data_IF_678952091140
#
_entry.id   IF_678952091140
#
_cell.length_a   1.000
_cell.length_b   1.000
_cell.length_c   1.000
_cell.angle_alpha   90.00
_cell.angle_beta   90.00
_cell.angle_gamma   90.00
#
_symmetry.space_group_name_H-M   'P 1'
#
loop_
_entity.id
_entity.type
_entity.pdbx_description
1 polymer ?
#
# COMPACT_ATOMS: atom_id res chain seq x y z
N UNK A 1 -32.56 -5.89 20.04
CA UNK A 1 -31.52 -6.17 21.01
C UNK A 1 -30.00 -7.10 20.97
N UNK A 2 -29.39 -5.90 20.92
CA UNK A 2 -27.85 -6.62 20.57
C UNK A 2 -26.99 -7.31 21.70
N UNK A 3 -26.68 -7.82 21.68
CA UNK A 3 -26.22 -9.00 22.80
C UNK A 3 -24.88 -8.61 23.19
N UNK A 4 -24.31 -7.30 23.99
CA UNK A 4 -23.58 -6.58 24.45
C UNK A 4 -22.20 -7.57 24.54
N UNK A 5 -21.63 -8.54 23.90
CA UNK A 5 -20.72 -9.43 24.91
C UNK A 5 -19.33 -9.52 23.70
N UNK A 6 -18.47 -9.68 23.64
CA UNK A 6 -17.10 -10.01 23.07
C UNK A 6 -17.44 -11.45 22.86
N UNK A 7 -17.51 -11.20 21.01
CA UNK A 7 -17.59 -12.24 20.57
C UNK A 7 -16.30 -12.91 19.85
N UNK A 8 -15.53 -14.29 20.59
CA UNK A 8 -14.25 -14.65 19.27
C UNK A 8 -14.85 -15.45 18.11
N UNK A 9 -15.39 -14.42 17.07
CA UNK A 9 -15.50 -14.30 15.98
C UNK A 9 -14.67 -14.05 14.23
N UNK A 10 -13.18 -14.15 15.01
CA UNK A 10 -12.33 -14.42 13.60
C UNK A 10 -12.11 -15.97 13.27
N UNK A 11 -12.92 -16.60 12.02
CA UNK A 11 -11.92 -17.51 11.68
C UNK A 11 -10.95 -17.33 10.60
N UNK A 12 -9.83 -17.07 11.83
CA UNK A 12 -8.83 -16.80 10.83
C UNK A 12 -7.71 -17.71 11.60
N UNK A 13 -6.64 -18.70 10.71
CA UNK A 13 -5.72 -19.21 11.52
C UNK A 13 -4.47 -17.55 12.40
N UNK A 14 -3.45 -18.37 13.24
CA UNK A 14 -2.34 -17.76 14.05
C UNK A 14 -2.57 -16.20 13.42
N UNK A 15 -3.03 -14.97 13.95
CA UNK A 15 -2.69 -13.77 13.77
C UNK A 15 -1.09 -13.71 13.34
N UNK A 16 -1.00 -12.86 12.07
CA UNK A 16 0.45 -12.72 11.41
C UNK A 16 0.93 -11.65 12.32
N UNK A 17 2.47 -11.27 12.02
CA UNK A 17 2.77 -9.76 12.67
C UNK A 17 2.78 -8.92 11.58
N UNK A 18 1.92 -8.17 11.56
CA UNK A 18 0.94 -6.86 10.84
C UNK A 18 2.68 -5.92 10.69
N UNK A 19 2.75 -5.99 9.38
CA UNK A 19 3.92 -4.73 9.36
C UNK A 19 3.34 -3.44 8.23
N UNK A 20 4.03 -2.49 8.31
CA UNK A 20 3.75 -1.05 8.25
C UNK A 20 2.32 -0.04 8.74
N UNK A 21 1.56 0.10 8.04
CA UNK A 21 1.00 1.15 8.94
C UNK A 21 0.10 0.57 9.34
N UNK A 22 -1.05 1.38 10.62
CA UNK A 22 -1.84 1.12 11.15
C UNK A 22 -2.62 0.65 10.70
N UNK A 23 -2.70 1.72 10.08
CA UNK A 23 -4.52 1.30 9.16
C UNK A 23 -4.38 0.70 8.04
N UNK A 24 -4.42 -0.82 7.64
CA UNK A 24 -4.29 -1.13 6.38
C UNK A 24 -5.60 -0.53 5.28
N UNK A 25 -4.75 -0.81 4.27
CA UNK A 25 -5.76 -0.36 2.70
C UNK A 25 -7.22 -1.04 2.68
N UNK A 26 -8.44 -0.34 2.60
CA UNK A 26 -9.39 -1.16 2.16
C UNK A 26 -9.35 -1.63 0.76
N UNK A 27 -9.74 -2.63 0.24
CA UNK A 27 -10.44 -2.69 -0.78
C UNK A 27 -11.17 -4.24 -1.19
N UNK A 28 -11.91 -4.09 -1.85
CA UNK A 28 -13.04 -5.38 -2.40
C UNK A 28 -13.55 -6.15 -0.93
N UNK A 29 -14.00 -5.24 -0.34
CA UNK A 29 -14.80 -5.53 1.01
C UNK A 29 -14.10 -5.87 1.95
N UNK A 30 -12.47 -5.79 1.97
CA UNK A 30 -11.60 -6.12 3.01
C UNK A 30 -10.76 -5.29 3.67
N UNK A 31 -9.92 -5.38 4.97
CA UNK A 31 -8.69 -4.08 5.04
C UNK A 31 -7.61 -5.46 5.09
N UNK A 32 -6.43 -5.14 4.43
CA UNK A 32 -5.69 -5.48 4.15
C UNK A 32 -4.26 -4.94 4.71
N UNK A 33 -3.25 -5.89 4.81
CA UNK A 33 -1.97 -5.41 5.66
C UNK A 33 -0.51 -6.21 4.93
N UNK A 34 0.39 -5.89 4.68
CA UNK A 34 1.52 -6.58 4.74
C UNK A 34 1.82 -7.40 5.89
N UNK A 35 2.25 -8.76 5.95
CA UNK A 35 2.63 -9.51 7.07
C UNK A 35 3.53 -10.91 7.17
N UNK A 36 3.93 -10.88 8.45
CA UNK A 36 4.71 -12.24 8.24
C UNK A 36 4.15 -13.17 8.63
N UNK A 37 4.62 -14.44 7.79
CA UNK A 37 3.57 -15.75 8.03
C UNK A 37 4.92 -15.99 8.59
N UNK A 38 4.28 -17.11 9.56
CA UNK A 38 5.36 -17.94 10.33
C UNK A 38 6.46 -16.99 11.43
N UNK A 39 6.02 -17.83 12.63
CA UNK A 39 6.45 -16.93 14.25
C UNK A 39 7.40 -17.79 15.00
N UNK A 40 8.99 -17.95 14.10
CA UNK A 40 9.69 -18.35 14.95
C UNK A 40 10.30 -17.10 15.53
N UNK A 41 9.79 -17.13 17.10
CA UNK A 41 10.16 -16.27 18.08
C UNK A 41 11.39 -15.32 18.70
N UNK A 42 11.81 -14.95 16.77
CA UNK A 42 12.88 -14.00 17.29
C UNK A 42 12.19 -12.55 17.41
N UNK A 43 12.77 -11.53 18.18
CA UNK A 43 12.33 -10.19 17.84
C UNK A 43 12.27 -10.03 16.40
N UNK A 44 11.06 -9.25 16.08
CA UNK A 44 10.96 -8.61 14.69
C UNK A 44 12.45 -7.40 14.25
N UNK A 45 12.81 -8.07 13.21
CA UNK A 45 14.35 -7.19 12.90
C UNK A 45 13.72 -7.55 10.83
N UNK A 46 14.04 -6.20 10.52
CA UNK A 46 13.63 -6.46 9.26
C UNK A 46 14.61 -7.08 8.31
N UNK A 47 15.90 -7.15 8.78
CA UNK A 47 16.84 -7.62 8.22
C UNK A 47 17.05 -9.23 8.10
N UNK A 48 16.27 -9.89 9.17
CA UNK A 48 16.00 -11.41 9.01
C UNK A 48 15.05 -11.69 7.98
N UNK A 49 14.15 -10.68 8.00
CA UNK A 49 13.23 -11.39 7.14
C UNK A 49 13.23 -12.01 5.40
N UNK A 50 12.70 -13.23 5.51
CA UNK A 50 12.72 -13.35 3.83
C UNK A 50 11.32 -13.36 3.19
N UNK A 51 11.32 -13.55 1.86
CA UNK A 51 10.63 -13.09 0.95
C UNK A 51 9.02 -14.37 1.25
N UNK A 52 9.76 -15.76 1.42
CA UNK A 52 8.86 -16.67 1.55
C UNK A 52 8.04 -16.28 3.09
N UNK A 53 8.19 -15.56 3.71
CA UNK A 53 7.28 -15.07 4.80
C UNK A 53 6.82 -14.12 5.04
N UNK A 54 7.08 -13.02 3.79
CA UNK A 54 5.87 -11.62 3.21
C UNK A 54 4.51 -12.97 2.85
N UNK A 55 4.02 -11.83 3.23
CA UNK A 55 2.19 -12.56 2.80
C UNK A 55 1.38 -10.85 2.75
N UNK A 56 0.22 -11.27 1.96
CA UNK A 56 -0.84 -9.68 2.72
C UNK A 56 -2.09 -10.80 3.21
N UNK A 57 -2.17 -10.52 4.51
CA UNK A 57 -3.38 -10.43 5.16
C UNK A 57 -4.29 -9.83 4.97
N UNK A 58 -5.41 -10.47 4.44
CA UNK A 58 -6.78 -9.84 4.08
C UNK A 58 -7.76 -9.81 5.14
N UNK A 59 -8.43 -9.18 5.65
CA UNK A 59 -9.62 -9.69 6.94
C UNK A 59 -10.65 -8.70 5.91
N UNK A 60 -11.94 -9.95 5.73
CA UNK A 60 -13.27 -9.44 4.93
C UNK A 60 -14.31 -9.06 6.01
N UNK A 61 -14.51 -7.93 6.32
CA UNK A 61 -15.37 -7.40 7.26
C UNK A 61 -17.01 -7.64 7.55
N UNK A 62 -17.04 -8.42 6.41
CA UNK A 62 -18.55 -8.53 5.84
C UNK A 62 -18.51 -10.27 6.65
N UNK A 63 -18.05 -10.88 6.03
CA UNK A 63 -17.90 -13.01 6.69
C UNK A 63 -16.97 -12.49 7.90
N UNK A 64 -16.37 -11.78 8.85
CA UNK A 64 -15.86 -12.17 9.46
C UNK A 64 -14.80 -13.30 9.00
N UNK A 65 -14.18 -13.39 8.08
CA UNK A 65 -12.68 -14.57 7.53
C UNK A 65 -11.94 -13.87 7.25
N UNK A 66 -10.57 -14.17 7.38
CA UNK A 66 -9.23 -13.58 7.02
C UNK A 66 -8.66 -14.76 5.88
N UNK A 67 -8.11 -14.49 4.92
CA UNK A 67 -7.38 -15.16 4.08
C UNK A 67 -6.14 -14.14 3.70
N UNK A 68 -4.77 -15.54 3.84
CA UNK A 68 -3.32 -14.69 2.58
C UNK A 68 -3.37 -14.57 1.51
N UNK A 69 -2.42 -13.52 1.13
CA UNK A 69 -2.78 -12.99 -0.45
C UNK A 69 -1.36 -13.27 -0.55
N UNK A 70 -0.74 -13.90 -1.91
CA UNK A 70 1.08 -14.32 -2.06
C UNK A 70 1.29 -12.76 -2.54
N UNK A 71 2.21 -12.30 -2.41
CA UNK A 71 2.88 -11.50 -3.10
C UNK A 71 3.20 -11.75 -4.44
N UNK A 72 3.36 -10.28 -5.85
CA UNK A 72 4.17 -10.92 -6.88
C UNK A 72 5.39 -11.76 -7.19
N UNK A 73 5.14 -13.08 -8.22
CA UNK A 73 5.87 -13.90 -8.16
C UNK A 73 7.19 -12.89 -8.66
N UNK A 74 7.58 -11.75 -9.34
CA UNK A 74 8.75 -10.77 -9.51
C UNK A 74 8.88 -9.94 -8.83
N UNK A 75 8.47 -10.50 -7.07
CA UNK A 75 9.30 -9.26 -6.06
C UNK A 75 10.17 -11.08 -5.29
N UNK A 76 11.37 -11.10 -6.19
CA UNK A 76 11.83 -11.83 -5.99
C UNK A 76 13.11 -11.40 -4.86
N UNK A 77 13.56 -10.45 -4.64
CA UNK A 77 14.40 -9.97 -3.18
C UNK A 77 13.74 -9.06 -2.03
N UNK A 78 14.04 -9.62 -1.03
CA UNK A 78 13.44 -8.57 -0.21
C UNK A 78 14.25 -7.29 0.21
N UNK A 79 13.73 -6.46 -0.07
CA UNK A 79 13.70 -4.72 -0.33
C UNK A 79 14.40 -4.20 0.80
N UNK A 80 15.54 -3.38 0.99
CA UNK A 80 16.39 -3.00 1.99
C UNK A 80 15.68 -2.24 3.10
N UNK A 81 14.80 -1.34 2.82
CA UNK A 81 13.35 -1.31 3.64
C UNK A 81 12.14 -1.31 3.54
N UNK A 82 11.12 -1.62 4.50
CA UNK A 82 10.08 -1.86 4.63
C UNK A 82 8.95 -1.90 3.04
N UNK A 83 8.49 -2.63 2.69
CA UNK A 83 7.17 -2.44 1.36
C UNK A 83 6.20 -2.18 2.01
N UNK A 84 5.30 -1.32 1.32
CA UNK A 84 4.13 -0.92 1.71
C UNK A 84 2.89 -1.23 1.01
N UNK A 85 2.13 -1.25 1.23
CA UNK A 85 1.23 -1.31 0.62
C UNK A 85 -0.01 -0.34 0.47
N UNK A 86 -0.60 0.16 -0.93
CA UNK A 86 -2.05 1.40 -0.69
C UNK A 86 -3.03 0.72 -1.82
N UNK A 87 -3.91 1.53 -1.89
CA UNK A 87 -5.02 1.25 -3.18
C UNK A 87 -4.97 2.52 -3.92
N UNK A 88 -4.61 2.28 -5.09
CA UNK A 88 -4.83 2.67 -5.89
C UNK A 88 -5.82 2.59 -7.66
N UNK A 89 -6.77 3.67 -7.58
CA UNK A 89 -7.74 3.35 -8.62
C UNK A 89 -8.59 1.93 -7.92
N UNK A 90 -9.11 1.51 -6.73
CA UNK A 90 -9.64 0.71 -6.54
C UNK A 90 -8.87 -0.59 -6.18
N UNK A 91 -7.48 -0.68 -7.13
CA UNK A 91 -6.76 -1.81 -6.82
C UNK A 91 -6.04 -2.03 -5.83
N UNK A 92 -5.42 -3.52 -5.46
CA UNK A 92 -4.77 -3.47 -4.11
C UNK A 92 -2.91 -3.02 -4.90
N UNK A 93 -2.10 -1.95 -4.63
CA UNK A 93 -0.84 -1.96 -4.99
C UNK A 93 0.30 -2.48 -3.62
N UNK A 94 1.33 -2.47 -4.14
CA UNK A 94 2.74 -2.87 -3.80
C UNK A 94 3.84 -2.32 -3.90
N UNK A 95 4.29 -1.35 -3.04
CA UNK A 95 5.00 -0.31 -3.69
C UNK A 95 6.91 -0.58 -2.72
N UNK A 96 7.59 -0.32 -3.03
CA UNK A 96 9.02 -0.02 -2.90
C UNK A 96 9.86 0.47 -2.82
N UNK A 97 11.22 0.72 -2.21
CA UNK A 97 12.55 1.15 -2.78
C UNK A 97 12.91 -0.03 -3.32
N UNK A 98 13.67 -0.05 -4.31
CA UNK A 98 14.76 -1.23 -4.96
C UNK A 98 16.06 -0.40 -5.12
N UNK A 99 17.10 -0.99 -4.00
CA UNK A 99 18.23 -0.86 -3.85
C UNK A 99 18.39 0.52 -3.87
N UNK A 100 17.81 1.13 -3.21
CA UNK A 100 17.77 2.62 -2.42
C UNK A 100 17.83 3.68 -4.09
N UNK A 101 17.81 2.91 -5.65
CA UNK A 101 17.97 3.75 -6.72
C UNK A 101 16.45 3.65 -7.33
N UNK A 102 15.78 3.10 -6.96
CA UNK A 102 14.38 2.59 -8.05
C UNK A 102 13.00 2.85 -6.93
N UNK A 103 11.90 3.55 -7.63
CA UNK A 103 10.61 3.35 -7.04
C UNK A 103 9.86 2.49 -7.63
N UNK A 104 9.99 1.25 -7.10
CA UNK A 104 9.15 -0.03 -8.01
C UNK A 104 7.13 -0.04 -7.38
N UNK A 105 6.37 0.09 -8.27
CA UNK A 105 5.02 -0.27 -8.16
C UNK A 105 4.00 -1.11 -8.94
N UNK A 106 3.79 -2.41 -8.06
CA UNK A 106 3.61 -3.16 -8.53
C UNK A 106 1.71 -2.80 -8.15
N UNK A 107 0.61 -3.37 -8.80
CA UNK A 107 -0.69 -3.48 -8.85
C UNK A 107 -1.57 -4.72 -9.39
N UNK A 108 -2.14 -5.26 -8.38
CA UNK A 108 -3.40 -6.37 -8.38
C UNK A 108 -4.70 -6.08 -8.98
N UNK A 109 -4.36 -6.59 -10.55
CA UNK A 109 -5.53 -6.69 -11.53
C UNK A 109 -6.81 -7.67 -10.99
N UNK A 110 -6.85 -8.52 -10.65
CA UNK A 110 -7.87 -9.04 -9.65
C UNK A 110 -7.59 -9.47 -8.44
N UNK A 111 -8.32 -9.09 -7.52
CA UNK A 111 -7.99 -8.93 -5.95
C UNK A 111 -7.78 -10.66 -5.07
N UNK A 112 -6.78 -10.92 -5.03
CA UNK A 112 -6.71 -11.97 -4.39
C UNK A 112 -5.90 -12.93 -5.12
N UNK A 113 -5.63 -12.45 -6.23
CA UNK A 113 -5.01 -13.53 -7.43
C UNK A 113 -4.03 -13.40 -8.09
N UNK A 114 -2.55 -14.26 -7.65
CA UNK A 114 -1.04 -13.77 -7.47
C UNK A 114 -0.61 -13.57 -9.10
N UNK A 115 -0.89 -13.82 -10.28
CA UNK A 115 -1.12 -13.98 -11.01
C UNK A 115 -1.58 -12.66 -12.06
N UNK A 116 -2.19 -11.82 -11.17
CA UNK A 116 -2.85 -10.89 -11.70
C UNK A 116 -1.71 -9.74 -11.36
N UNK A 117 -0.70 -9.84 -10.59
CA UNK A 117 -0.22 -9.09 -10.24
C UNK A 117 0.90 -8.33 -11.56
N UNK A 118 0.85 -6.97 -11.64
CA UNK A 118 1.67 -6.51 -13.02
C UNK A 118 2.68 -5.22 -12.23
N UNK A 119 3.82 -5.32 -12.81
CA UNK A 119 4.79 -4.07 -12.57
C UNK A 119 4.43 -2.98 -13.46
N UNK A 120 3.45 -1.76 -12.48
CA UNK A 120 2.77 -1.05 -13.62
C UNK A 120 4.17 -0.15 -13.26
N UNK A 121 5.28 0.65 -12.41
CA UNK A 121 6.22 1.34 -12.30
C UNK A 121 7.39 0.89 -11.92
N UNK A 122 8.44 1.13 -12.68
CA UNK A 122 9.90 1.13 -11.77
C UNK A 122 10.75 2.44 -12.66
N UNK A 123 10.66 3.19 -11.80
CA UNK A 123 11.62 4.54 -12.25
C UNK A 123 12.60 4.75 -11.51
N UNK A 124 13.74 5.15 -11.87
CA UNK A 124 14.97 5.60 -11.02
C UNK A 124 14.53 7.16 -10.30
N UNK A 125 15.18 7.23 -9.30
CA UNK A 125 15.71 8.29 -8.09
C UNK A 125 15.82 9.54 -9.18
N UNK A 126 17.07 9.13 -9.84
CA UNK A 126 17.59 10.05 -10.60
C UNK A 126 16.71 10.62 -11.78
N UNK A 127 16.02 9.88 -12.31
CA UNK A 127 14.57 10.02 -13.45
C UNK A 127 13.31 11.36 -12.89
N UNK A 128 12.99 11.20 -11.59
CA UNK A 128 12.35 11.43 -10.63
C UNK A 128 13.28 12.87 -10.19
N UNK A 129 14.19 13.04 -10.93
CA UNK A 129 14.98 14.16 -10.26
C UNK A 129 15.37 14.82 -8.43
N UNK A 130 14.99 13.08 -8.27
CA UNK A 130 15.48 12.58 -6.64
C UNK A 130 16.96 12.41 -6.39
N UNK A 131 17.87 13.72 -6.00
CA UNK A 131 18.90 13.55 -6.64
C UNK A 131 19.94 13.39 -4.79
N UNK A 132 18.77 13.86 -3.70
CA UNK A 132 19.47 13.76 -2.05
C UNK A 132 18.61 12.75 -1.78
N UNK A 133 18.59 11.61 -1.98
CA UNK A 133 18.02 10.89 -0.55
C UNK A 133 18.61 11.22 0.77
N UNK A 134 17.78 11.79 1.20
CA UNK A 134 17.76 11.85 2.46
C UNK A 134 17.52 10.98 3.49
N UNK A 135 17.80 10.46 4.22
CA UNK A 135 17.42 8.71 5.23
C UNK A 135 16.45 8.59 5.13
N UNK A 136 15.67 10.58 5.12
CA UNK A 136 14.30 10.49 6.16
C UNK A 136 13.49 10.73 5.09
N UNK A 137 13.35 10.91 3.85
CA UNK A 137 12.85 11.08 2.71
C UNK A 137 11.83 9.91 2.27
N UNK A 138 10.34 10.22 2.61
CA UNK A 138 9.60 9.25 2.07
C UNK A 138 8.93 9.50 0.43
N UNK A 139 8.87 8.84 -0.38
CA UNK A 139 8.02 8.64 -1.61
C UNK A 139 6.63 8.04 -1.54
N UNK A 140 5.69 8.50 -1.33
CA UNK A 140 4.32 7.60 -1.48
C UNK A 140 3.43 7.81 -2.37
N UNK A 141 2.79 6.81 -3.34
CA UNK A 141 2.52 6.69 -4.10
C UNK A 141 0.57 7.93 -3.59
N UNK A 142 0.24 8.63 -4.24
CA UNK A 142 -0.94 9.28 -3.64
C UNK A 142 -2.18 8.81 -4.41
N UNK A 143 -1.97 8.45 -5.81
CA UNK A 143 -3.18 8.34 -6.87
C UNK A 143 -2.31 8.02 -7.99
N UNK A 144 -3.18 7.22 -8.78
CA UNK A 144 -3.03 6.49 -10.02
C UNK A 144 -4.37 7.02 -10.95
N UNK A 145 -3.98 7.90 -11.97
CA UNK A 145 -4.90 8.61 -13.06
C UNK A 145 -5.49 7.56 -13.96
N UNK A 146 -6.93 7.53 -14.74
CA UNK A 146 -6.96 6.75 -15.57
C UNK A 146 -6.32 6.57 -17.02
N UNK A 147 -5.40 7.95 -16.96
CA UNK A 147 -4.30 8.17 -17.90
C UNK A 147 -2.72 7.31 -17.45
N UNK A 148 -2.78 7.06 -16.14
CA UNK A 148 -1.52 6.16 -16.20
C UNK A 148 -0.69 7.27 -15.09
N UNK A 149 -0.75 8.67 -15.74
CA UNK A 149 -0.21 9.21 -14.78
C UNK A 149 -0.27 9.05 -13.20
N UNK A 150 0.88 8.82 -12.44
CA UNK A 150 1.03 8.64 -11.32
C UNK A 150 1.55 9.81 -10.25
N UNK A 151 1.11 9.87 -9.55
CA UNK A 151 0.68 11.30 -8.34
C UNK A 151 1.85 10.12 -7.43
N UNK A 152 3.35 11.14 -7.17
CA UNK A 152 4.01 10.94 -6.23
C UNK A 152 4.22 11.95 -4.59
N UNK A 153 3.57 11.78 -3.44
CA UNK A 153 3.93 12.20 -2.86
C UNK A 153 5.59 12.43 -2.16
N UNK A 154 6.32 13.72 -2.21
CA UNK A 154 7.66 13.81 -1.79
C UNK A 154 7.36 14.21 -0.63
N UNK A 155 7.85 13.61 0.66
CA UNK A 155 7.95 14.38 1.99
C UNK A 155 8.97 14.18 2.87
N UNK A 156 10.11 15.08 2.91
CA UNK A 156 11.71 15.48 3.72
C UNK A 156 11.39 15.97 5.27
N UNK A 157 11.85 16.50 5.69
CA UNK A 157 12.12 17.30 7.00
C UNK A 157 12.02 18.90 6.51
N UNK A 158 12.46 19.19 5.60
CA UNK A 158 12.26 20.22 4.89
C UNK A 158 11.43 21.20 3.59
N UNK A 159 10.89 20.07 2.99
CA UNK A 159 9.49 20.38 1.95
C UNK A 159 8.99 19.35 1.31
N UNK A 160 7.50 19.63 1.04
CA UNK A 160 6.69 18.63 1.12
C UNK A 160 6.52 18.86 -0.67
N UNK A 161 6.61 18.23 -1.23
CA UNK A 161 6.34 17.99 -3.44
C UNK A 161 5.64 16.95 -3.28
N UNK A 162 5.25 17.59 -4.75
CA UNK A 162 3.94 16.29 -5.48
C UNK A 162 4.96 16.43 -6.41
N UNK A 163 5.23 15.20 -7.24
CA UNK A 163 5.38 14.50 -8.41
C UNK A 163 4.74 13.91 -9.07
N UNK A 164 4.38 14.12 -10.41
CA UNK A 164 3.53 13.80 -11.42
C UNK A 164 4.55 12.66 -12.35
N UNK A 165 4.30 11.79 -12.00
CA UNK A 165 5.38 10.69 -12.95
C UNK A 165 3.76 10.24 -13.92
N UNK A 166 4.42 10.45 -15.47
CA UNK A 166 3.75 9.96 -16.43
C UNK A 166 4.51 8.32 -17.20
N UNK A 167 4.23 7.29 -16.91
CA UNK A 167 4.72 5.98 -17.15
C UNK A 167 4.65 5.70 -19.06
N UNK A 168 3.99 6.47 -19.72
CA UNK A 168 3.82 6.17 -21.08
C UNK A 168 4.84 7.50 -22.13
N UNK A 169 4.72 8.50 -21.61
CA UNK A 169 5.53 9.58 -22.12
C UNK A 169 6.87 9.79 -21.48
N UNK A 170 7.06 8.96 -20.23
CA UNK A 170 8.39 8.61 -19.44
C UNK A 170 8.65 10.19 -18.84
N UNK A 171 8.24 11.02 -18.66
CA UNK A 171 7.72 12.62 -18.22
C UNK A 171 7.31 12.90 -16.38
N UNK A 172 8.41 13.93 -15.95
CA UNK A 172 7.85 14.17 -14.45
C UNK A 172 8.16 15.53 -14.42
N UNK A 173 7.07 15.71 -13.77
CA UNK A 173 5.91 17.06 -13.72
C UNK A 173 6.00 17.74 -12.00
N UNK A 174 7.02 18.76 -11.41
CA UNK A 174 6.75 19.18 -10.40
C UNK A 174 5.21 20.16 -10.09
N UNK A 175 4.55 19.69 -9.03
CA UNK A 175 3.58 20.37 -8.80
C UNK A 175 3.83 20.86 -7.79
N UNK A 176 3.97 22.42 -7.66
CA UNK A 176 4.27 23.16 -5.82
C UNK A 176 3.07 23.31 -5.51
N UNK A 177 2.77 22.95 -4.33
CA UNK A 177 1.28 23.34 -3.62
C UNK A 177 1.92 24.39 -2.84
N UNK A 178 0.74 24.89 -2.89
CA UNK A 178 0.70 26.25 -1.82
C UNK A 178 0.55 26.03 -0.77
N UNK A 179 1.90 26.54 -0.02
CA UNK A 179 1.90 26.45 1.70
C UNK A 179 2.41 25.29 2.14
N UNK A 180 3.12 23.89 1.45
CA UNK A 180 3.81 23.11 1.95
C UNK A 180 2.97 22.23 2.47
N UNK A 181 1.56 22.21 2.48
CA UNK A 181 0.74 21.30 3.65
C UNK A 181 0.28 20.34 2.89
N UNK A 182 0.60 18.98 3.42
CA UNK A 182 -0.27 17.58 3.18
C UNK A 182 -0.54 16.98 4.40
N UNK A 183 -1.58 17.18 4.86
CA UNK A 183 -2.16 16.49 6.65
C UNK A 183 -2.66 15.55 6.26
N UNK A 184 -3.09 14.74 5.38
CA UNK A 184 -3.78 13.65 4.77
C UNK A 184 -4.50 13.06 3.07
N UNK A 185 -4.01 12.56 2.74
CA UNK A 185 -4.30 11.88 1.20
C UNK A 185 -4.71 10.38 1.31
N UNK A 186 -6.45 10.83 0.90
CA UNK A 186 -6.96 9.63 0.54
C UNK A 186 -7.88 9.54 -0.83
N UNK A 187 -7.29 8.51 -1.64
CA UNK A 187 -8.67 8.57 -2.26
C UNK A 187 -10.17 8.28 -2.22
N UNK A 188 -10.91 9.28 -2.08
CA UNK A 188 -12.53 8.91 -2.17
C UNK A 188 -13.15 8.26 -2.95
N UNK A 189 -13.38 6.86 -2.57
CA UNK A 189 -14.05 5.96 -3.48
C UNK A 189 -15.42 6.95 -2.83
N UNK A 190 -16.25 7.12 -3.98
CA UNK A 190 -17.60 7.65 -3.93
C UNK A 190 -18.61 5.96 -4.21
N UNK A 191 -19.07 5.27 -2.85
CA UNK A 191 -20.24 5.03 -2.32
C UNK A 191 -20.53 4.76 -1.09
N UNK A 192 -20.58 5.52 -0.14
CA UNK A 192 -21.64 5.10 0.85
C UNK A 192 -23.19 5.69 0.84
N UNK A 193 -23.80 5.05 0.27
CA UNK A 193 -25.66 5.23 0.00
C UNK A 193 -26.10 5.15 1.57
N UNK A 194 -25.55 5.77 2.56
CA UNK A 194 -26.25 6.11 3.42
C UNK A 194 -28.24 5.74 3.61
N UNK A 195 -28.31 4.13 4.45
CA UNK A 195 -29.68 4.18 4.52
C UNK A 195 -29.78 5.26 5.20
N UNK A 196 -31.19 6.10 5.12
CA UNK A 196 -31.46 6.82 6.23
C UNK A 196 -33.07 5.80 6.44
N UNK A 197 -33.32 6.22 7.36
CA UNK A 197 -34.68 5.53 7.86
C UNK A 197 -35.32 6.51 7.79
N UNK A 198 -36.38 6.52 6.75
CA UNK A 198 -37.42 7.49 6.95
C UNK A 198 -38.24 7.63 8.18
N UNK A 199 -38.51 8.91 8.85
CA UNK A 199 -39.15 8.71 9.94
C UNK A 199 -40.57 8.68 9.37
N UNK A 200 -41.55 7.95 10.26
CA UNK A 200 -42.94 7.88 10.42
C UNK A 200 -43.53 9.41 10.77
#
# INVERSE_FOLDING_TARGET
MGDGCWRKTLACPDIPILLGTLIGPFVNGSVNWLALNHLNCHPYKWENVTIKQLVIFSLDLRKETCKYISLPDGFGEVPEDEPTIAVLRGCLCLYYDHMKTHFVLWEMREFGVQESWIRLVNVSYVHLQFNNFAPDALLLPLCLSENGDLMLLLANKERVDVIKYNSRDDRVEYIQLPNNQIWYADEHMQSLVLPRPRPH
#
